data_IF_300570586272
#
_entry.id   IF_300570586272
#
_cell.length_a   1.000
_cell.length_b   1.000
_cell.length_c   1.000
_cell.angle_alpha   90.00
_cell.angle_beta   90.00
_cell.angle_gamma   90.00
#
_symmetry.space_group_name_H-M   'P 1'
#
loop_
_entity.id
_entity.type
_entity.pdbx_description
1 polymer ?
#
# COMPACT_ATOMS: atom_id res chain seq x y z
N UNK A 1 -3.25 11.17 11.82
CA UNK A 1 -3.52 10.30 10.43
C UNK A 1 -5.58 9.42 11.20
N UNK A 2 -5.31 9.10 11.44
CA UNK A 2 -6.61 7.75 11.85
C UNK A 2 -7.76 8.83 11.83
N UNK A 3 -7.50 9.87 12.53
CA UNK A 3 -8.64 10.71 12.48
C UNK A 3 -8.92 11.67 11.16
N UNK A 4 -7.91 12.01 10.47
CA UNK A 4 -8.00 13.05 9.31
C UNK A 4 -8.95 11.74 8.17
N UNK A 5 -8.22 10.57 8.19
CA UNK A 5 -8.75 9.98 7.48
C UNK A 5 -10.15 9.26 7.43
N UNK A 6 -10.73 9.26 8.93
CA UNK A 6 -12.23 9.49 9.31
C UNK A 6 -12.68 10.45 9.17
N UNK A 7 -12.17 11.62 9.15
CA UNK A 7 -12.76 13.12 8.75
C UNK A 7 -13.21 13.56 6.68
N UNK A 8 -12.28 12.27 6.50
CA UNK A 8 -12.18 12.45 5.06
C UNK A 8 -13.21 11.05 4.00
N UNK A 9 -13.97 10.14 5.45
CA UNK A 9 -14.85 9.27 4.82
C UNK A 9 -14.00 8.12 5.13
N UNK A 10 -13.10 7.63 5.44
CA UNK A 10 -12.23 6.34 5.35
C UNK A 10 -12.98 5.47 6.20
N UNK A 11 -12.93 4.13 5.94
CA UNK A 11 -13.39 3.05 7.15
C UNK A 11 -12.41 2.21 7.51
N UNK A 12 -12.33 2.20 8.83
CA UNK A 12 -10.77 1.00 9.01
C UNK A 12 -11.56 -0.40 9.30
N UNK A 13 -10.81 -1.26 8.36
CA UNK A 13 -10.64 -2.64 7.92
C UNK A 13 -9.23 -3.61 8.17
N UNK A 14 -9.30 -4.70 8.60
CA UNK A 14 -8.65 -4.90 8.42
C UNK A 14 -8.38 -7.20 7.52
N UNK A 15 -7.34 -7.21 7.04
CA UNK A 15 -7.61 -8.31 5.89
C UNK A 15 -6.70 -9.21 6.34
N UNK A 16 -6.99 -10.62 6.30
CA UNK A 16 -5.74 -11.38 6.36
C UNK A 16 -4.38 -11.18 6.17
N UNK A 17 -3.28 -11.72 6.89
CA UNK A 17 -2.19 -11.48 6.70
C UNK A 17 -1.33 -12.86 5.64
N UNK A 18 -2.02 -12.99 5.23
CA UNK A 18 -2.01 -14.92 5.08
C UNK A 18 -2.70 -14.72 3.56
N UNK A 19 -2.13 -14.66 2.43
CA UNK A 19 -2.59 -14.41 0.85
C UNK A 19 -2.38 -15.92 0.22
N UNK A 20 -3.04 -17.00 -0.32
CA UNK A 20 -2.98 -17.46 -1.09
C UNK A 20 -2.16 -17.37 -2.37
N UNK A 21 -0.58 -18.11 -2.61
CA UNK A 21 -0.10 -18.11 -3.75
C UNK A 21 -0.49 -18.15 -5.20
N UNK A 22 -1.62 -18.21 -5.56
CA UNK A 22 -2.38 -18.22 -6.96
C UNK A 22 -3.38 -17.01 -6.99
N UNK A 23 -3.62 -16.59 -5.80
CA UNK A 23 -3.80 -14.84 -5.68
C UNK A 23 -2.95 -13.84 -6.22
N UNK A 24 -1.55 -13.73 -5.55
CA UNK A 24 -0.75 -12.82 -6.40
C UNK A 24 -0.22 -13.50 -7.67
N UNK A 25 -0.03 -14.61 -8.28
CA UNK A 25 0.11 -14.81 -9.24
C UNK A 25 -1.20 -14.56 -10.57
N UNK A 26 -2.01 -14.16 -10.34
CA UNK A 26 -3.36 -13.67 -10.70
C UNK A 26 -3.04 -12.24 -11.61
N UNK A 27 -1.45 -11.54 -10.53
CA UNK A 27 -1.72 -10.15 -10.56
C UNK A 27 -0.47 -10.22 -11.22
N UNK A 28 0.54 -10.99 -12.01
CA UNK A 28 1.70 -10.77 -11.34
C UNK A 28 2.62 -9.17 -12.47
N UNK A 29 1.72 -8.82 -12.63
CA UNK A 29 2.24 -7.45 -13.23
C UNK A 29 2.61 -6.52 -12.46
N UNK A 30 1.39 -6.62 -11.18
CA UNK A 30 1.77 -5.93 -9.89
C UNK A 30 2.83 -6.38 -8.96
N UNK A 31 3.12 -7.70 -8.94
CA UNK A 31 3.81 -8.45 -8.04
C UNK A 31 5.82 -8.71 -8.74
N UNK A 32 5.69 -8.18 -10.08
CA UNK A 32 6.84 -8.44 -10.77
C UNK A 32 7.89 -7.32 -9.62
N UNK A 33 7.27 -6.32 -9.62
CA UNK A 33 8.59 -6.02 -8.61
C UNK A 33 8.76 -6.17 -6.75
N UNK A 34 7.99 -7.17 -6.73
CA UNK A 34 7.69 -7.90 -5.27
C UNK A 34 8.64 -9.08 -4.70
N UNK A 35 8.33 -9.71 -6.44
CA UNK A 35 8.93 -11.58 -6.20
C UNK A 35 9.88 -11.77 -5.68
N UNK A 36 11.06 -11.33 -5.75
CA UNK A 36 11.94 -11.12 -4.90
C UNK A 36 12.69 -11.21 -3.42
N UNK A 37 10.90 -10.24 -2.97
CA UNK A 37 11.19 -10.25 -1.69
C UNK A 37 9.55 -10.98 -0.98
N UNK A 38 9.24 -12.04 -1.39
CA UNK A 38 7.98 -12.55 -0.88
C UNK A 38 8.60 -13.58 0.22
N UNK A 39 8.35 -13.53 1.66
CA UNK A 39 7.83 -14.33 3.10
C UNK A 39 6.99 -15.30 2.46
N UNK A 40 7.62 -17.08 2.10
CA UNK A 40 6.22 -17.58 1.87
C UNK A 40 6.17 -18.59 3.10
N UNK A 41 4.97 -18.86 3.30
CA UNK A 41 4.95 -19.74 4.22
C UNK A 41 4.39 -21.61 3.72
N UNK A 42 5.02 -21.92 3.77
CA UNK A 42 4.69 -23.56 3.03
C UNK A 42 4.60 -24.91 3.99
N UNK A 43 4.48 -24.42 5.15
CA UNK A 43 4.10 -25.56 6.46
C UNK A 43 3.34 -24.72 7.25
N UNK A 44 2.63 -25.46 8.32
CA UNK A 44 1.67 -25.42 9.16
C UNK A 44 1.14 -26.08 9.84
N UNK A 45 1.06 -26.24 11.09
CA UNK A 45 0.35 -27.51 12.10
C UNK A 45 1.50 -28.41 12.26
N UNK A 46 2.73 -28.64 11.68
CA UNK A 46 3.68 -29.51 11.38
C UNK A 46 3.24 -30.04 10.00
N UNK A 47 2.98 -29.67 9.19
CA UNK A 47 2.45 -30.62 7.85
C UNK A 47 3.00 -29.54 6.96
N UNK A 48 3.52 -30.10 5.06
CA UNK A 48 3.37 -29.15 4.15
C UNK A 48 1.78 -28.70 4.01
N UNK A 49 2.21 -27.62 3.29
CA UNK A 49 0.34 -27.04 2.89
C UNK A 49 0.71 -27.25 1.38
N UNK A 50 -1.10 -27.75 0.98
CA UNK A 50 -0.71 -28.35 -0.18
C UNK A 50 -1.24 -27.14 -1.18
N UNK A 51 -0.93 -25.76 -0.23
CA UNK A 51 -0.89 -24.37 -1.36
C UNK A 51 0.00 -23.66 -0.52
N UNK A 52 0.80 -22.92 -1.09
CA UNK A 52 2.10 -21.82 -0.37
C UNK A 52 1.21 -20.62 0.05
N UNK A 53 1.91 -20.30 1.27
CA UNK A 53 1.30 -18.60 1.70
C UNK A 53 2.03 -17.61 1.24
N UNK A 54 1.75 -16.15 0.89
CA UNK A 54 2.67 -15.14 0.94
C UNK A 54 1.93 -14.53 2.31
N UNK A 55 3.03 -14.13 2.67
CA UNK A 55 2.84 -12.99 3.91
C UNK A 55 2.75 -11.91 3.16
N UNK A 56 1.26 -11.15 3.46
CA UNK A 56 1.60 -9.95 2.78
C UNK A 56 2.31 -8.70 2.73
N UNK A 57 2.46 -8.62 1.62
CA UNK A 57 4.06 -7.80 0.96
C UNK A 57 3.26 -6.10 1.09
N UNK A 58 1.97 -5.99 0.59
CA UNK A 58 1.01 -5.35 0.60
C UNK A 58 -0.14 -5.98 0.48
N UNK A 59 -1.47 -5.41 0.39
CA UNK A 59 -2.98 -5.97 0.54
C UNK A 59 -3.96 -5.87 -0.63
N UNK A 60 -3.02 -4.60 -1.48
CA UNK A 60 -3.68 -4.62 -3.46
C UNK A 60 -4.64 -5.87 -3.78
N UNK A 61 -4.13 -6.92 -3.71
CA UNK A 61 -4.49 -8.12 -4.28
C UNK A 61 -5.98 -9.08 -3.78
N UNK A 62 -5.78 -8.81 -2.30
CA UNK A 62 -7.18 -9.69 -1.16
C UNK A 62 -7.81 -8.21 -0.93
N UNK A 63 -7.54 -7.08 -1.01
CA UNK A 63 -8.49 -5.89 -0.95
C UNK A 63 -9.42 -5.78 -2.33
N UNK A 64 -8.48 -5.90 -3.56
CA UNK A 64 -8.96 -5.63 -4.82
C UNK A 64 -10.65 -7.09 -5.31
N UNK A 65 -9.88 -7.95 -4.85
CA UNK A 65 -10.42 -9.29 -4.73
C UNK A 65 -11.78 -9.43 -4.06
N UNK A 66 -11.55 -8.31 -3.00
CA UNK A 66 -12.89 -8.28 -2.22
C UNK A 66 -13.87 -7.05 -2.68
N UNK A 67 -13.04 -5.95 -3.43
CA UNK A 67 -14.07 -4.81 -3.61
C UNK A 67 -14.68 -5.47 -4.94
N UNK A 68 -14.21 -6.11 -5.80
CA UNK A 68 -15.07 -7.04 -7.20
C UNK A 68 -16.05 -7.92 -6.85
N UNK A 69 -16.65 -8.18 -5.31
CA UNK A 69 -17.33 -8.85 -4.89
C UNK A 69 -18.45 -8.11 -4.01
N UNK A 70 -17.89 -6.87 -3.64
CA UNK A 70 -18.94 -5.83 -2.55
C UNK A 70 -19.67 -4.82 -3.71
N UNK A 71 -18.62 -4.40 -4.15
CA UNK A 71 -19.08 -3.13 -5.32
C UNK A 71 -19.90 -4.11 -6.81
N UNK A 72 -21.35 -3.94 -6.54
CA UNK A 72 -22.11 -4.49 -7.52
C UNK A 72 -22.99 -3.25 -8.15
N UNK A 73 -22.42 -2.18 -8.38
CA UNK A 73 -23.32 -0.83 -9.17
C UNK A 73 -22.41 0.56 -8.78
N UNK A 74 -22.80 1.50 -9.25
CA UNK A 74 -22.08 2.50 -9.06
C UNK A 74 -22.25 3.32 -8.27
N UNK A 75 -23.39 2.88 -7.35
CA UNK A 75 -23.96 3.42 -6.08
C UNK A 75 -23.54 2.82 -4.81
N UNK A 76 -22.48 1.57 -4.90
CA UNK A 76 -21.55 1.43 -3.95
C UNK A 76 -20.17 2.10 -3.76
N UNK A 77 -20.10 3.22 -4.95
CA UNK A 77 -18.96 4.30 -4.59
C UNK A 77 -19.22 5.38 -3.95
N UNK A 78 -18.27 6.21 -4.22
CA UNK A 78 -16.97 5.47 -3.66
C UNK A 78 -16.79 4.52 -2.65
N UNK A 79 -16.13 3.68 -2.53
CA UNK A 79 -15.71 2.59 -1.46
C UNK A 79 -14.09 3.18 -0.78
N UNK A 80 -14.36 3.55 0.24
CA UNK A 80 -13.04 4.26 1.00
C UNK A 80 -12.67 3.38 1.89
N UNK A 81 -11.47 2.68 2.05
CA UNK A 81 -10.71 1.71 3.20
C UNK A 81 -9.63 2.25 3.43
N UNK A 82 -9.38 2.03 4.70
CA UNK A 82 -7.88 2.19 5.59
C UNK A 82 -7.38 0.83 6.35
N UNK A 83 -6.14 0.61 6.22
CA UNK A 83 -5.93 -0.48 6.93
C UNK A 83 -4.75 -0.39 7.66
N UNK A 84 -4.82 -0.22 9.07
CA UNK A 84 -3.11 -0.53 9.73
C UNK A 84 -2.83 -1.64 9.94
N UNK A 85 -1.89 -2.11 9.60
CA UNK A 85 -1.42 -3.33 9.49
C UNK A 85 0.13 -3.27 9.79
N UNK A 86 0.79 -4.45 9.94
CA UNK A 86 2.20 -4.63 9.14
C UNK A 86 1.98 -5.08 7.97
N UNK A 87 3.24 -5.39 7.54
CA UNK A 87 3.69 -6.15 5.81
C UNK A 87 4.98 -6.63 5.78
N UNK A 88 5.42 -7.39 5.43
CA UNK A 88 6.97 -7.88 5.25
C UNK A 88 7.37 -8.17 3.76
N UNK A 89 8.23 -7.87 3.61
CA UNK A 89 9.07 -7.54 2.44
C UNK A 89 10.57 -7.81 2.74
N UNK A 90 11.01 -9.06 2.46
CA UNK A 90 12.23 -10.23 2.44
C UNK A 90 13.60 -8.99 1.98
N UNK A 91 13.74 -8.01 2.89
CA UNK A 91 15.21 -7.51 2.30
C UNK A 91 16.45 -7.73 2.57
N UNK A 92 17.00 -8.09 1.58
CA UNK A 92 18.40 -8.67 2.03
C UNK A 92 19.39 -7.78 2.27
N UNK A 93 19.04 -6.63 2.25
CA UNK A 93 19.91 -5.38 2.80
C UNK A 93 19.51 -4.95 3.73
N UNK A 94 19.17 -5.12 5.35
CA UNK A 94 18.55 -4.38 5.97
C UNK A 94 19.15 -3.29 6.51
N UNK A 95 18.61 -2.00 6.81
CA UNK A 95 19.13 -0.92 7.28
C UNK A 95 17.95 -0.51 8.72
N UNK A 96 18.92 0.24 9.36
CA UNK A 96 18.32 0.14 11.27
C UNK A 96 17.04 1.60 10.64
N UNK A 97 15.85 1.06 11.21
CA UNK A 97 14.52 2.32 10.96
C UNK A 97 14.50 2.76 9.50
N UNK A 98 15.47 2.13 8.55
CA UNK A 98 14.86 2.92 7.14
C UNK A 98 14.16 1.68 6.30
N UNK A 99 15.13 0.54 6.66
CA UNK A 99 14.74 -1.13 5.60
C UNK A 99 14.96 -1.83 6.76
N UNK A 100 13.43 -2.77 7.11
CA UNK A 100 13.31 -3.56 7.84
C UNK A 100 12.61 -4.59 7.22
N UNK A 101 12.62 -5.67 7.75
CA UNK A 101 12.07 -7.36 6.40
C UNK A 101 10.21 -6.95 7.36
N UNK A 102 9.99 -6.26 8.21
CA UNK A 102 8.52 -6.33 8.58
C UNK A 102 8.82 -4.63 9.24
N UNK A 103 7.65 -4.04 8.64
CA UNK A 103 7.52 -2.43 9.06
C UNK A 103 5.53 -2.60 9.33
N UNK A 104 5.76 -1.44 10.18
CA UNK A 104 3.72 -1.05 10.44
C UNK A 104 3.84 -0.09 9.60
N UNK A 105 2.98 0.11 8.84
CA UNK A 105 2.16 1.21 8.30
C UNK A 105 0.72 1.05 7.78
N UNK A 106 0.21 2.66 7.48
CA UNK A 106 -1.30 2.34 7.06
C UNK A 106 -1.08 2.58 5.30
N UNK A 107 -2.09 1.77 4.73
CA UNK A 107 -2.64 1.48 3.05
C UNK A 107 -4.24 1.46 2.87
N UNK A 108 -4.03 2.60 2.42
CA UNK A 108 -5.18 3.35 1.86
C UNK A 108 -6.01 2.55 0.60
N UNK A 109 -7.02 1.90 0.44
CA UNK A 109 -7.45 1.46 -0.66
C UNK A 109 -9.20 2.05 -1.01
N UNK A 110 -8.97 2.47 -2.22
CA UNK A 110 -10.29 3.21 -2.84
C UNK A 110 -11.04 3.02 -4.00
N UNK A 111 -12.39 2.55 -4.42
CA UNK A 111 -12.82 2.65 -5.70
C UNK A 111 -13.79 3.99 -5.74
N UNK A 112 -14.06 4.47 -6.96
CA UNK A 112 -14.04 5.68 -7.75
C UNK A 112 -14.90 5.15 -8.97
N UNK A 113 -16.14 5.68 -8.91
CA UNK A 113 -16.78 5.85 -10.60
C UNK A 113 -15.96 6.66 -11.82
N UNK A 114 -15.50 7.10 -11.59
CA UNK A 114 -14.08 8.10 -12.10
C UNK A 114 -12.60 8.40 -12.06
N UNK A 115 -11.97 8.69 -13.40
CA UNK A 115 -10.55 8.64 -13.34
C UNK A 115 -10.35 10.34 -12.21
N UNK A 116 -11.23 11.01 -12.38
CA UNK A 116 -11.21 12.75 -11.94
C UNK A 116 -11.45 12.59 -10.38
N UNK A 117 -12.21 11.65 -9.92
CA UNK A 117 -12.83 11.21 -8.41
C UNK A 117 -11.71 10.74 -7.30
N UNK A 118 -10.72 9.65 -8.33
CA UNK A 118 -9.76 8.75 -7.75
C UNK A 118 -8.96 9.43 -7.90
N UNK A 119 -8.72 10.59 -8.91
CA UNK A 119 -7.35 11.38 -8.96
C UNK A 119 -7.40 12.69 -7.29
N UNK A 120 -8.64 13.54 -7.56
CA UNK A 120 -9.10 14.63 -6.69
C UNK A 120 -8.95 13.34 -4.91
N UNK A 121 -8.94 12.28 -4.70
CA UNK A 121 -8.72 11.24 -3.53
C UNK A 121 -7.06 11.11 -3.72
N UNK A 122 -6.42 10.43 -4.47
CA UNK A 122 -5.24 10.78 -4.66
C UNK A 122 -4.39 11.72 -3.93
N UNK A 123 -4.86 12.98 -4.81
CA UNK A 123 -3.98 14.33 -3.95
C UNK A 123 -4.27 14.62 -3.04
N UNK A 124 -5.87 14.70 -2.34
CA UNK A 124 -6.59 14.69 -0.80
C UNK A 124 -5.39 13.82 -0.08
N UNK A 125 -5.28 12.52 0.33
CA UNK A 125 -4.13 11.87 0.89
C UNK A 125 -2.76 12.60 0.90
N UNK A 126 -2.26 12.68 -0.40
CA UNK A 126 -1.01 13.52 -0.96
C UNK A 126 -1.01 14.74 0.78
N UNK A 127 -1.78 15.71 0.58
CA UNK A 127 -1.99 16.83 0.95
C UNK A 127 -2.46 16.26 2.46
N UNK A 128 -3.26 15.27 3.08
CA UNK A 128 -3.04 14.82 4.37
C UNK A 128 -1.40 14.12 5.14
N UNK A 129 -0.79 13.45 3.91
CA UNK A 129 0.46 13.12 4.45
C UNK A 129 1.79 14.25 4.42
N UNK A 130 1.44 15.06 3.47
CA UNK A 130 2.27 16.49 3.84
C UNK A 130 1.86 17.20 5.24
N UNK A 131 1.25 17.63 5.48
CA UNK A 131 0.54 17.99 6.52
C UNK A 131 0.82 17.08 7.87
N UNK A 132 0.77 16.35 8.02
CA UNK A 132 1.13 14.95 9.14
C UNK A 132 2.62 14.82 9.15
N UNK A 133 3.65 14.81 7.65
CA UNK A 133 4.75 15.16 7.76
C UNK A 133 5.56 15.85 8.56
N UNK A 134 4.58 17.25 8.23
CA UNK A 134 5.29 18.99 8.61
C UNK A 134 4.80 19.13 10.48
N UNK A 135 3.55 18.61 10.47
CA UNK A 135 2.82 19.19 11.96
C UNK A 135 3.43 18.10 12.76
N UNK A 136 3.04 17.02 12.81
CA UNK A 136 3.83 16.30 13.30
C UNK A 136 4.90 15.26 13.58
N UNK A 137 5.08 15.49 12.75
CA UNK A 137 7.06 14.62 12.40
C UNK A 137 7.59 15.69 12.43
N UNK A 138 7.77 16.81 11.98
CA UNK A 138 8.51 17.97 12.27
C UNK A 138 9.61 17.76 10.68
N UNK A 139 8.93 16.51 9.58
CA UNK A 139 10.02 16.42 8.35
C UNK A 139 9.02 17.60 7.71
N UNK A 140 10.24 17.96 6.96
CA UNK A 140 10.38 19.00 5.53
C UNK A 140 9.83 18.22 4.29
N UNK A 141 8.76 17.89 3.16
CA UNK A 141 8.80 16.67 2.71
C UNK A 141 8.75 17.89 0.91
N UNK A 142 8.38 17.30 0.27
CA UNK A 142 7.93 18.06 -1.26
C UNK A 142 7.37 16.97 -2.18
N UNK A 143 6.43 17.92 -2.39
CA UNK A 143 4.98 16.73 -2.76
C UNK A 143 5.30 16.68 -4.57
N UNK A 144 5.06 15.51 -5.31
CA UNK A 144 5.40 15.33 -6.70
C UNK A 144 4.78 14.36 -7.33
N UNK A 145 4.68 14.28 -8.44
CA UNK A 145 4.41 13.34 -9.65
C UNK A 145 5.68 12.47 -9.94
N UNK A 146 5.66 11.34 -9.40
CA UNK A 146 6.98 10.48 -9.93
C UNK A 146 7.06 10.31 -11.51
N UNK A 147 7.97 9.90 -12.20
CA UNK A 147 8.29 9.92 -13.75
C UNK A 147 7.68 8.49 -14.39
N UNK A 148 7.55 8.55 -15.17
CA UNK A 148 7.03 7.26 -16.12
C UNK A 148 8.17 5.83 -15.26
N UNK A 149 9.85 6.22 -15.25
CA UNK A 149 10.33 5.30 -14.96
C UNK A 149 10.20 5.27 -13.70
N UNK A 150 9.74 5.58 -12.00
CA UNK A 150 9.69 5.52 -11.10
C UNK A 150 8.01 5.46 -10.55
N UNK A 151 6.60 5.47 -11.61
CA UNK A 151 5.86 4.90 -10.96
C UNK A 151 5.63 3.90 -10.80
N UNK A 152 4.46 3.41 -9.71
CA UNK A 152 4.04 1.99 -9.76
C UNK A 152 3.76 1.62 -10.91
N UNK A 153 4.33 0.01 -10.79
CA UNK A 153 3.90 -0.69 -11.82
C UNK A 153 2.64 -1.00 -12.12
N UNK A 154 1.60 -0.98 -13.33
CA UNK A 154 0.47 -0.55 -13.50
C UNK A 154 -0.22 0.46 -13.28
N UNK A 155 0.41 1.53 -12.42
CA UNK A 155 -0.07 2.61 -12.08
C UNK A 155 -0.48 3.52 -13.26
N UNK A 156 -1.81 4.29 -13.55
CA UNK A 156 -1.68 5.46 -14.61
C UNK A 156 -0.72 7.06 -14.09
N UNK A 157 -0.63 6.80 -13.11
CA UNK A 157 -0.10 7.99 -12.35
C UNK A 157 0.33 8.02 -11.04
N UNK A 158 1.54 8.03 -10.36
CA UNK A 158 1.89 7.92 -8.89
C UNK A 158 2.61 9.01 -8.63
N UNK A 159 1.76 9.99 -7.57
CA UNK A 159 2.51 10.38 -5.94
C UNK A 159 3.28 10.49 -5.10
N UNK A 160 4.05 11.00 -5.10
CA UNK A 160 4.76 11.35 -3.55
C UNK A 160 4.75 12.10 -2.93
N UNK A 161 5.17 12.03 -1.80
CA UNK A 161 5.57 12.71 -0.39
C UNK A 161 7.25 12.66 -0.36
N UNK A 162 8.05 13.62 -0.43
CA UNK A 162 9.68 13.12 -0.35
C UNK A 162 10.65 13.91 0.15
N UNK A 163 11.25 13.44 1.55
CA UNK A 163 12.10 14.31 2.10
C UNK A 163 13.79 14.06 1.98
N UNK A 164 14.03 14.88 2.05
CA UNK A 164 15.94 14.99 1.62
C UNK A 164 16.30 14.49 2.93
N UNK A 165 17.38 13.69 2.66
CA UNK A 165 17.73 12.68 3.57
C UNK A 165 19.36 13.25 3.80
N UNK A 166 20.45 13.22 4.90
CA UNK A 166 21.82 14.00 5.42
C UNK A 166 22.41 13.41 4.04
N UNK A 167 22.18 11.94 3.49
CA UNK A 167 23.21 11.73 2.18
C UNK A 167 23.26 12.57 0.65
N UNK A 168 21.73 13.24 0.82
CA UNK A 168 21.29 14.28 -0.07
C UNK A 168 20.86 13.13 -1.23
N UNK A 169 20.11 11.59 -0.41
CA UNK A 169 19.05 10.96 -1.59
C UNK A 169 17.63 11.01 -1.00
N UNK A 170 16.60 11.28 -1.45
CA UNK A 170 15.33 11.54 -1.35
C UNK A 170 14.79 10.19 -0.57
N UNK A 171 13.95 10.70 0.11
CA UNK A 171 13.17 9.12 0.57
C UNK A 171 11.92 9.59 0.58
N UNK A 172 11.40 8.88 -0.08
CA UNK A 172 9.08 8.63 0.17
C UNK A 172 9.38 8.09 1.28
N UNK A 173 8.41 9.25 1.77
CA UNK A 173 7.46 8.92 2.78
C UNK A 173 6.31 8.84 2.70
N UNK A 174 5.45 8.98 1.50
CA UNK A 174 4.03 8.59 1.68
C UNK A 174 3.70 8.17 -0.02
#
# INVERSE_FOLDING_TARGET
>A
LDKRFKETGHKNAYFPMFIPKSFIEKEAEHVEGFSPELATVTHAGGKELEEPLIVRPTSETIINHMFSKWISSHRDLPMLINQWSNVVRWEMRTRLFLRTSEFLWQEGHTAHATIDEAKEEALRMLDIYEEFAKQAAAVSVIKGTKSDIEKFAGASTTYSIEAMMNDMKALQAG
#
